data_IF_125323276185
#
_entry.id   IF_125323276185
#
_cell.length_a   1.000
_cell.length_b   1.000
_cell.length_c   1.000
_cell.angle_alpha   90.00
_cell.angle_beta   90.00
_cell.angle_gamma   90.00
#
_symmetry.space_group_name_H-M   'P 1'
#
loop_
_entity.id
_entity.type
_entity.pdbx_description
1 polymer ?
#
# COMPACT_ATOMS: atom_id res chain seq x y z
N UNK A 1 -6.28 -14.32 -18.60
CA UNK A 1 -6.33 -13.98 -17.09
C UNK A 1 -7.59 -13.09 -16.97
N UNK A 2 -8.50 -13.90 -16.02
CA UNK A 2 -9.95 -13.10 -15.74
C UNK A 2 -9.82 -12.16 -14.68
N UNK A 3 -10.38 -11.44 -13.89
CA UNK A 3 -10.95 -9.91 -13.62
C UNK A 3 -10.49 -10.03 -12.17
N UNK A 4 -11.17 -11.47 -11.68
CA UNK A 4 -10.26 -11.68 -10.09
C UNK A 4 -8.91 -11.76 -10.32
N UNK A 5 -8.40 -12.95 -10.87
CA UNK A 5 -6.74 -12.75 -11.12
C UNK A 5 -6.52 -11.83 -11.28
N UNK A 6 -6.47 -10.65 -11.94
CA UNK A 6 -5.77 -9.77 -12.16
C UNK A 6 -6.35 -8.79 -10.50
N UNK A 7 -7.36 -8.51 -10.14
CA UNK A 7 -7.56 -8.06 -9.12
C UNK A 7 -6.43 -8.52 -7.65
N UNK A 8 -6.17 -10.01 -7.60
CA UNK A 8 -5.40 -10.53 -6.80
C UNK A 8 -3.81 -10.26 -7.29
N UNK A 9 -3.33 -10.62 -8.35
CA UNK A 9 -2.15 -9.89 -9.14
C UNK A 9 -1.86 -8.41 -8.16
N UNK A 10 -2.56 -7.45 -8.59
CA UNK A 10 -2.90 -6.02 -8.14
C UNK A 10 -2.52 -5.86 -6.67
N UNK A 11 -3.87 -6.59 -6.04
CA UNK A 11 -3.20 -6.62 -3.98
C UNK A 11 -1.95 -7.39 -3.71
N UNK A 12 -1.15 -8.39 -4.64
CA UNK A 12 0.00 -9.05 -3.89
C UNK A 12 0.69 -7.99 -4.66
N UNK A 13 1.11 -7.31 -5.56
CA UNK A 13 2.24 -6.25 -5.69
C UNK A 13 1.43 -5.18 -4.83
N UNK A 14 0.74 -4.75 -4.15
CA UNK A 14 0.16 -3.38 -3.14
C UNK A 14 1.28 -4.15 -1.72
N UNK A 15 0.85 -5.63 -1.56
CA UNK A 15 1.42 -5.82 -0.60
C UNK A 15 3.19 -5.99 -0.24
N UNK A 16 3.42 -6.50 -1.46
CA UNK A 16 4.81 -6.60 -1.74
C UNK A 16 5.22 -5.60 -1.41
N UNK A 17 5.48 -3.99 -1.95
CA UNK A 17 5.64 -2.68 -2.27
C UNK A 17 5.59 -2.29 -0.63
N UNK A 18 4.26 -2.69 -0.20
CA UNK A 18 3.92 -1.97 1.13
C UNK A 18 4.52 -2.81 2.52
N UNK A 19 4.67 -3.89 1.97
CA UNK A 19 5.65 -4.52 3.09
C UNK A 19 7.29 -3.59 3.19
N UNK A 20 7.84 -3.71 1.91
CA UNK A 20 8.77 -2.86 1.40
C UNK A 20 9.18 -1.36 1.94
N UNK A 21 8.09 -0.82 1.90
CA UNK A 21 7.68 0.59 2.10
C UNK A 21 7.93 1.26 3.35
N UNK A 22 6.93 -0.31 4.02
CA UNK A 22 7.03 -0.28 5.69
C UNK A 22 8.34 -0.41 6.22
N UNK A 23 9.36 -1.34 5.50
CA UNK A 23 10.51 -1.89 6.08
C UNK A 23 11.26 -0.35 6.34
N UNK A 24 11.15 0.57 4.94
CA UNK A 24 12.08 1.89 5.19
C UNK A 24 11.25 3.19 6.16
N UNK A 25 9.67 2.87 6.49
CA UNK A 25 9.60 3.91 7.07
C UNK A 25 9.78 3.92 8.79
N UNK A 26 9.89 2.65 8.99
CA UNK A 26 10.40 2.79 10.39
C UNK A 26 12.01 2.79 10.69
N UNK A 27 13.03 2.84 9.97
CA UNK A 27 13.77 3.23 10.29
C UNK A 27 14.28 4.97 9.85
N UNK A 28 13.19 5.91 8.95
CA UNK A 28 13.35 6.62 8.87
C UNK A 28 12.44 7.66 10.10
N UNK A 29 11.35 7.13 10.55
CA UNK A 29 10.78 7.58 11.65
C UNK A 29 11.54 7.84 12.98
N UNK A 30 12.44 6.62 13.26
CA UNK A 30 13.42 6.77 14.25
C UNK A 30 14.65 7.57 14.01
N UNK A 31 15.09 7.45 12.48
CA UNK A 31 16.07 8.51 12.28
C UNK A 31 15.86 9.76 12.42
N UNK A 32 14.29 10.53 12.23
CA UNK A 32 13.41 11.58 12.39
C UNK A 32 13.28 11.53 13.76
N UNK A 33 13.29 10.88 14.53
CA UNK A 33 12.91 11.55 16.19
C UNK A 33 14.90 11.76 16.81
N UNK A 34 15.91 11.12 16.53
CA UNK A 34 17.26 11.03 17.07
C UNK A 34 17.75 12.30 16.11
N UNK A 35 16.98 13.08 15.41
CA UNK A 35 17.51 14.07 14.77
C UNK A 35 18.85 13.80 13.58
N UNK A 36 18.96 12.14 13.33
CA UNK A 36 20.02 12.03 11.99
C UNK A 36 19.29 12.10 10.62
N UNK A 37 19.71 13.94 10.40
CA UNK A 37 19.54 14.34 9.58
C UNK A 37 19.79 13.53 8.17
N UNK A 38 21.42 12.80 7.57
CA UNK A 38 21.61 12.15 7.07
C UNK A 38 20.74 10.84 6.42
N UNK A 39 20.13 9.87 7.21
CA UNK A 39 19.52 9.22 7.24
C UNK A 39 18.01 9.50 6.90
N UNK A 40 17.17 10.83 7.41
CA UNK A 40 16.33 11.41 6.69
C UNK A 40 16.24 11.86 5.35
N UNK A 41 17.65 12.42 4.87
CA UNK A 41 17.84 12.94 3.48
C UNK A 41 17.83 11.72 2.54
N UNK A 42 18.60 10.41 2.93
CA UNK A 42 18.26 9.03 2.04
C UNK A 42 17.02 8.53 1.96
N UNK A 43 16.52 8.03 3.59
CA UNK A 43 14.93 7.24 3.32
C UNK A 43 14.08 8.06 2.95
N UNK A 44 14.01 9.35 3.32
CA UNK A 44 13.03 10.21 2.62
C UNK A 44 12.52 9.92 1.60
N UNK A 45 13.58 10.59 0.52
CA UNK A 45 13.06 10.45 -0.99
C UNK A 45 12.74 8.98 -1.29
N UNK A 46 13.97 8.00 -0.64
CA UNK A 46 13.33 6.79 -1.19
C UNK A 46 11.87 5.90 -1.09
N UNK A 47 11.56 6.47 0.47
CA UNK A 47 10.27 5.94 1.21
C UNK A 47 9.11 6.82 0.05
N UNK A 48 9.66 8.05 -0.06
CA UNK A 48 8.45 9.06 -1.09
C UNK A 48 7.70 8.56 -1.91
N UNK A 49 9.02 7.73 -2.76
CA UNK A 49 9.12 7.10 -3.91
C UNK A 49 8.03 5.77 -3.79
N UNK A 50 8.37 5.05 -2.96
CA UNK A 50 7.47 3.89 -2.35
C UNK A 50 5.91 4.43 -2.14
N UNK A 51 5.62 5.55 -1.23
CA UNK A 51 4.85 6.05 -1.30
C UNK A 51 3.72 6.35 -2.30
N UNK A 52 4.39 7.28 -2.91
CA UNK A 52 3.95 7.53 -4.36
C UNK A 52 3.01 6.18 -5.12
N UNK A 53 4.08 5.28 -5.69
CA UNK A 53 3.79 3.84 -6.09
C UNK A 53 2.77 3.14 -5.32
N UNK A 54 2.65 3.03 -4.03
CA UNK A 54 1.77 2.44 -3.51
C UNK A 54 0.12 3.60 -3.67
N UNK A 55 0.41 4.51 -3.70
CA UNK A 55 -1.09 5.69 -3.67
C UNK A 55 -1.42 5.28 -5.38
N UNK A 56 -0.55 4.97 -6.41
CA UNK A 56 -0.63 5.37 -7.57
C UNK A 56 -1.79 3.58 -7.93
N UNK A 57 -0.66 2.88 -7.49
CA UNK A 57 -1.22 1.38 -7.38
C UNK A 57 -2.69 1.11 -6.68
N UNK A 58 -3.31 2.27 -5.60
CA UNK A 58 -4.50 1.99 -5.02
C UNK A 58 -5.12 2.73 -5.68
N UNK A 59 -4.87 3.93 -6.18
CA UNK A 59 -5.78 4.64 -7.32
C UNK A 59 -6.41 4.21 -8.55
N UNK A 60 -5.42 3.38 -8.82
CA UNK A 60 -5.28 2.55 -10.26
C UNK A 60 -6.39 1.85 -10.59
N UNK A 61 -6.90 0.78 -9.23
CA UNK A 61 -7.75 -0.28 -8.93
C UNK A 61 -8.98 0.80 -8.98
N UNK A 62 -9.16 1.86 -8.33
CA UNK A 62 -10.43 2.91 -8.22
C UNK A 62 -10.60 3.27 -9.83
N UNK A 63 -9.89 4.08 -10.62
CA UNK A 63 -10.10 3.97 -12.13
C UNK A 63 -10.71 2.59 -12.54
N UNK A 64 -10.39 1.38 -12.40
CA UNK A 64 -10.75 -0.13 -12.70
C UNK A 64 -11.90 -0.29 -12.41
N UNK A 65 -12.32 0.04 -11.17
CA UNK A 65 -13.33 -0.10 -10.47
C UNK A 65 -13.60 -1.26 -9.34
N UNK A 66 -12.40 -1.52 -9.04
CA UNK A 66 -11.83 -2.71 -8.19
C UNK A 66 -12.17 -2.80 -7.23
N UNK A 67 -11.99 -1.45 -6.30
CA UNK A 67 -12.34 -0.73 -4.84
C UNK A 67 -12.54 0.55 -5.01
N UNK A 68 -13.55 0.90 -3.58
CA UNK A 68 -13.82 2.08 -3.52
C UNK A 68 -12.67 3.36 -3.42
N UNK A 69 -12.61 4.71 -3.23
CA UNK A 69 -11.90 5.64 -2.85
C UNK A 69 -11.28 5.97 -1.38
N UNK A 70 -12.24 5.09 -0.85
CA UNK A 70 -11.63 4.37 0.84
C UNK A 70 -10.51 3.91 0.72
N UNK A 71 -10.10 3.34 -0.26
CA UNK A 71 -8.78 2.85 -0.07
C UNK A 71 -7.15 3.81 0.20
N UNK A 72 -7.53 4.48 -1.35
CA UNK A 72 -6.21 5.69 -1.28
C UNK A 72 -6.18 6.41 0.13
N UNK A 73 -7.50 7.11 0.39
CA UNK A 73 -7.56 7.62 1.53
C UNK A 73 -6.67 7.21 2.36
N UNK A 74 -7.21 5.59 3.06
CA UNK A 74 -6.75 5.28 4.42
C UNK A 74 -4.98 5.24 3.92
N UNK A 75 -4.49 4.80 2.68
CA UNK A 75 -3.30 5.06 2.65
C UNK A 75 -2.62 6.25 2.92
N UNK A 76 -3.06 7.32 2.38
CA UNK A 76 -2.19 8.67 2.22
C UNK A 76 -3.11 9.13 3.98
N UNK A 77 -3.76 8.70 4.99
CA UNK A 77 -4.03 9.08 6.43
C UNK A 77 -2.91 8.63 7.19
N UNK A 78 -2.31 7.11 6.53
CA UNK A 78 -1.84 6.51 7.45
C UNK A 78 -0.20 6.57 6.76
N UNK A 79 0.12 7.20 5.99
CA UNK A 79 1.29 7.58 5.54
C UNK A 79 2.04 6.40 4.76
N UNK A 80 0.84 5.46 4.32
CA UNK A 80 1.39 4.64 3.15
C UNK A 80 1.51 2.83 3.45
N UNK A 81 2.35 2.62 4.08
CA UNK A 81 2.11 1.52 4.27
C UNK A 81 1.25 0.61 4.83
N UNK A 82 1.07 1.40 6.26
CA UNK A 82 0.33 0.66 7.23
C UNK A 82 -1.72 0.83 6.12
N UNK A 83 -2.16 1.58 5.69
CA UNK A 83 -3.43 2.03 4.97
C UNK A 83 -3.42 0.42 3.92
N UNK A 84 -2.33 0.84 3.43
CA UNK A 84 -1.90 -0.20 2.13
C UNK A 84 -2.14 -1.23 2.84
N UNK A 85 -1.53 -2.25 3.61
CA UNK A 85 -1.62 -3.72 4.35
C UNK A 85 -2.89 -3.53 4.64
N UNK A 86 -3.78 -2.88 5.28
CA UNK A 86 -5.10 -2.87 5.42
C UNK A 86 -6.23 -3.51 4.62
N UNK A 87 -6.23 -2.40 3.59
CA UNK A 87 -6.98 -1.99 2.73
C UNK A 87 -6.92 -3.60 1.79
N UNK A 88 -5.50 -3.64 1.43
CA UNK A 88 -5.23 -5.17 0.73
C UNK A 88 -5.84 -6.50 1.51
N UNK A 89 -5.38 -6.66 2.47
CA UNK A 89 -5.99 -7.52 3.50
C UNK A 89 -7.86 -7.64 3.52
N UNK A 90 -8.09 -6.56 3.65
CA UNK A 90 -9.40 -6.44 3.80
C UNK A 90 -10.40 -6.90 2.14
N UNK A 91 -9.67 -6.45 1.37
CA UNK A 91 -10.36 -7.02 -0.25
C UNK A 91 -10.06 -8.18 -0.24
N UNK A 92 -8.95 -8.90 -0.28
CA UNK A 92 -8.69 -9.72 -0.30
C UNK A 92 -9.78 -11.03 0.60
N UNK A 93 -10.06 -10.78 2.01
CA UNK A 93 -11.29 -11.18 2.32
C UNK A 93 -12.37 -11.33 1.84
N UNK A 94 -12.49 -10.27 1.21
CA UNK A 94 -13.96 -10.16 0.41
C UNK A 94 -13.95 -10.99 -1.18
N UNK A 95 -12.90 -11.19 -1.45
CA UNK A 95 -13.11 -11.75 -2.79
C UNK A 95 -13.50 -13.92 -2.68
N UNK A 96 -12.13 -13.86 -1.31
CA UNK A 96 -12.26 -14.97 -1.01
C UNK A 96 -13.74 -15.55 -0.20
N UNK A 97 -14.44 -14.68 0.20
CA UNK A 97 -15.63 -15.25 0.75
C UNK A 97 -16.62 -15.12 -0.17
N UNK A 98 -16.61 -14.01 -1.60
CA UNK A 98 -17.43 -14.37 -2.82
C UNK A 98 -17.08 -15.87 -2.80
N UNK A 99 -16.20 -16.19 -3.58
CA UNK A 99 -15.75 -17.35 -4.10
C UNK A 99 -16.26 -19.13 -3.39
N UNK A 100 -15.95 -18.41 -1.75
CA UNK A 100 -16.71 -19.65 -1.30
C UNK A 100 -18.40 -19.69 -1.20
N UNK A 101 -19.00 -18.92 -1.30
CA UNK A 101 -20.17 -18.34 -1.40
C UNK A 101 -21.01 -19.03 -2.93
N UNK A 102 -20.29 -18.92 -3.71
CA UNK A 102 -21.03 -19.64 -5.49
C UNK A 102 -20.49 -20.95 -5.16
#
# INVERSE_FOLDING_TARGET
MNEAERTLKDLRLIRIVAFADFALLVPLVVAAIVNEEGMVGILGPIHGVGFLLLLFLCVRGVVQARWGWWFPVIVVVTLGPPGSLIGEHRIRRRLGAVERAV
#
